data_IF_647939643551
#
_entry.id   IF_647939643551
#
_cell.length_a   1.000
_cell.length_b   1.000
_cell.length_c   1.000
_cell.angle_alpha   90.00
_cell.angle_beta   90.00
_cell.angle_gamma   90.00
#
_symmetry.space_group_name_H-M   'P 1'
#
loop_
_entity.id
_entity.type
_entity.pdbx_description
1 polymer ?
#
# COMPACT_ATOMS: atom_id res chain seq x y z
N UNK A 1 7.15 38.59 -2.57
CA UNK A 1 8.14 37.78 -3.28
C UNK A 1 9.35 38.40 -3.83
N UNK A 2 9.53 39.41 -4.26
CA UNK A 2 10.45 40.48 -4.85
C UNK A 2 11.52 40.54 -3.52
N UNK A 3 11.54 40.61 -2.39
CA UNK A 3 12.47 41.04 -1.29
C UNK A 3 13.00 39.62 -1.22
N UNK A 4 12.37 38.48 -1.33
CA UNK A 4 13.13 37.07 -1.03
C UNK A 4 13.96 36.79 -2.21
N UNK A 5 13.50 37.41 -3.38
CA UNK A 5 14.38 37.63 -4.35
C UNK A 5 16.05 37.94 -4.91
N UNK A 6 16.08 38.84 -3.94
CA UNK A 6 16.84 40.04 -3.95
C UNK A 6 17.95 39.87 -2.62
N UNK A 7 17.37 38.76 -1.74
CA UNK A 7 18.35 38.58 -0.40
C UNK A 7 19.46 37.66 -0.88
N UNK A 8 18.27 36.68 -2.14
CA UNK A 8 19.20 35.25 -2.58
C UNK A 8 20.42 35.73 -3.89
N UNK A 9 20.53 36.75 -4.37
CA UNK A 9 21.40 37.48 -5.51
C UNK A 9 23.00 37.47 -5.23
N UNK A 10 22.75 37.60 -3.39
CA UNK A 10 24.68 37.56 -2.42
C UNK A 10 25.18 36.81 -2.40
N UNK A 11 24.29 35.54 -2.50
CA UNK A 11 25.28 34.30 -2.21
C UNK A 11 26.30 33.73 -2.92
N UNK A 12 27.67 33.85 -2.82
CA UNK A 12 28.54 33.35 -3.53
C UNK A 12 29.05 31.79 -3.14
N UNK A 13 28.70 30.71 -3.95
CA UNK A 13 28.74 29.24 -3.59
C UNK A 13 30.18 29.12 -4.16
N UNK A 14 31.02 28.05 -2.88
CA UNK A 14 31.69 27.43 -3.84
C UNK A 14 31.42 25.72 -3.79
N UNK A 15 31.89 25.04 -4.82
CA UNK A 15 31.77 23.75 -5.58
C UNK A 15 32.59 23.16 -4.44
N UNK A 16 32.77 21.79 -4.73
CA UNK A 16 33.28 20.61 -4.02
C UNK A 16 35.04 20.99 -4.19
N UNK A 17 35.62 21.58 -5.11
CA UNK A 17 37.02 22.17 -5.83
C UNK A 17 37.43 22.87 -5.05
N UNK A 18 36.12 23.90 -4.13
CA UNK A 18 36.67 25.02 -3.67
C UNK A 18 36.61 26.46 -4.70
N UNK A 19 36.18 26.02 -5.67
CA UNK A 19 35.91 27.00 -7.36
C UNK A 19 34.27 28.09 -6.81
N UNK A 20 34.48 29.05 -6.72
CA UNK A 20 33.56 30.20 -6.96
C UNK A 20 31.85 29.68 -7.85
N UNK A 21 31.11 29.24 -7.80
CA UNK A 21 30.05 29.22 -8.60
C UNK A 21 28.67 30.50 -8.92
N UNK A 22 28.97 31.02 -10.41
CA UNK A 22 28.13 31.81 -10.72
C UNK A 22 27.10 31.94 -10.11
N UNK A 23 25.93 32.54 -9.58
CA UNK A 23 24.26 32.42 -9.28
C UNK A 23 23.30 31.91 -10.14
N UNK A 24 23.43 32.01 -11.53
CA UNK A 24 22.82 31.94 -12.71
C UNK A 24 23.30 30.21 -12.83
N UNK A 25 24.36 29.65 -12.21
CA UNK A 25 24.20 28.13 -12.61
C UNK A 25 23.33 27.18 -11.18
N UNK A 26 22.84 28.22 -10.20
CA UNK A 26 22.26 27.10 -8.94
C UNK A 26 21.39 27.69 -8.44
N UNK A 27 20.70 26.70 -7.70
CA UNK A 27 18.73 26.89 -7.52
C UNK A 27 19.16 26.67 -5.75
N UNK A 28 18.74 27.56 -4.96
CA UNK A 28 19.03 28.08 -3.64
C UNK A 28 17.53 27.35 -2.73
N UNK A 29 17.55 26.20 -2.30
CA UNK A 29 16.63 25.45 -1.72
C UNK A 29 16.35 25.70 -0.42
N UNK A 30 14.78 25.66 0.21
CA UNK A 30 14.53 25.71 1.66
C UNK A 30 14.49 24.34 1.56
N UNK A 31 14.73 24.01 3.04
CA UNK A 31 15.21 22.62 3.40
C UNK A 31 13.63 21.76 2.97
N UNK A 32 12.54 22.03 3.18
CA UNK A 32 11.71 21.14 2.33
C UNK A 32 11.72 21.28 0.91
N UNK A 33 12.01 22.12 0.43
CA UNK A 33 12.18 21.62 -0.84
C UNK A 33 13.29 20.92 -1.39
N UNK A 34 14.45 21.10 -0.55
CA UNK A 34 15.35 20.65 -0.95
C UNK A 34 15.13 19.06 -0.72
N UNK A 35 14.57 18.53 0.24
CA UNK A 35 13.98 17.08 0.50
C UNK A 35 12.78 16.56 -0.29
N UNK A 36 11.79 17.50 -1.21
CA UNK A 36 11.33 17.04 -1.84
C UNK A 36 11.80 16.86 -3.38
N UNK A 37 12.92 17.71 -3.63
CA UNK A 37 13.55 17.63 -4.76
C UNK A 37 14.49 16.05 -4.41
N UNK A 38 14.84 15.49 -3.65
CA UNK A 38 16.23 14.06 -3.33
C UNK A 38 14.60 13.61 -3.42
N UNK A 39 13.71 13.57 -3.06
CA UNK A 39 12.82 12.48 -3.45
C UNK A 39 12.43 12.52 -4.54
N UNK A 40 12.00 13.25 -5.33
CA UNK A 40 11.90 13.47 -6.80
C UNK A 40 13.20 13.03 -7.76
N UNK A 41 14.52 13.00 -7.19
CA UNK A 41 15.37 12.67 -8.45
C UNK A 41 15.72 11.38 -7.62
N UNK A 42 15.32 10.76 -6.42
CA UNK A 42 15.85 8.97 -6.25
C UNK A 42 14.58 8.53 -7.13
N UNK A 43 13.00 9.13 -7.02
CA UNK A 43 12.13 8.13 -7.76
C UNK A 43 12.17 7.93 -9.42
N UNK A 44 12.99 9.30 -9.61
CA UNK A 44 13.63 9.44 -11.03
C UNK A 44 15.03 8.52 -11.40
N UNK A 45 15.12 7.93 -10.17
CA UNK A 45 16.53 7.18 -10.75
C UNK A 45 18.10 7.97 -10.84
N UNK A 46 17.62 9.27 -10.68
CA UNK A 46 18.63 10.46 -10.94
C UNK A 46 19.42 10.63 -9.59
N UNK A 47 20.55 11.35 -9.59
CA UNK A 47 21.55 11.40 -8.88
C UNK A 47 20.95 13.06 -8.61
N UNK A 48 20.97 13.63 -7.36
CA UNK A 48 21.04 15.33 -6.93
C UNK A 48 22.06 15.53 -6.04
N UNK A 49 22.60 16.21 -6.09
CA UNK A 49 23.65 16.70 -5.16
C UNK A 49 23.25 17.86 -4.61
N UNK A 50 22.35 18.22 -3.41
CA UNK A 50 22.06 18.90 -2.68
C UNK A 50 23.56 19.58 -1.52
N UNK A 51 24.00 20.94 -1.96
CA UNK A 51 25.35 21.24 -1.45
C UNK A 51 24.73 22.27 0.36
N UNK A 52 25.53 22.35 0.46
CA UNK A 52 25.39 23.42 1.89
C UNK A 52 26.45 24.16 1.88
N UNK A 53 26.10 25.45 1.78
CA UNK A 53 26.22 26.87 1.77
C UNK A 53 26.88 26.71 3.61
N UNK A 54 28.21 27.71 3.49
CA UNK A 54 28.59 28.07 4.87
C UNK A 54 27.69 28.62 5.97
N UNK A 55 26.80 29.33 5.39
CA UNK A 55 25.54 30.21 5.93
C UNK A 55 24.77 29.25 5.92
N UNK A 56 24.30 27.80 6.24
CA UNK A 56 23.94 26.84 6.25
C UNK A 56 22.42 27.31 4.80
N UNK A 57 22.65 27.57 3.83
CA UNK A 57 21.82 27.20 2.98
C UNK A 57 22.08 26.28 2.10
N UNK A 58 20.91 25.91 1.56
CA UNK A 58 20.63 24.68 0.65
C UNK A 58 20.86 25.13 -0.94
N UNK A 59 21.15 24.49 -1.64
CA UNK A 59 21.34 24.38 -3.20
C UNK A 59 21.85 23.50 -3.96
N UNK A 60 21.42 23.39 -5.18
CA UNK A 60 21.72 22.19 -6.14
C UNK A 60 21.95 22.86 -7.71
N UNK A 61 22.75 22.51 -8.40
CA UNK A 61 22.96 23.09 -9.84
C UNK A 61 21.68 22.82 -10.36
N UNK A 62 21.71 24.08 -11.03
CA UNK A 62 20.43 24.85 -11.75
C UNK A 62 19.70 23.09 -13.07
N UNK A 63 21.11 22.93 -13.89
CA UNK A 63 20.95 21.57 -14.87
C UNK A 63 20.19 19.96 -13.89
N UNK A 64 20.23 19.91 -12.62
CA UNK A 64 20.00 19.15 -11.87
C UNK A 64 18.72 19.20 -11.45
N UNK A 65 18.17 20.80 -11.41
CA UNK A 65 17.08 20.97 -10.43
C UNK A 65 15.87 20.80 -12.14
N UNK A 66 16.56 21.43 -12.86
CA UNK A 66 15.49 21.14 -14.32
C UNK A 66 15.53 20.55 -14.87
N UNK A 67 16.41 19.22 -14.59
CA UNK A 67 16.24 17.84 -15.61
C UNK A 67 15.88 16.87 -13.77
N UNK A 68 15.41 17.16 -12.85
CA UNK A 68 14.21 16.66 -12.17
C UNK A 68 12.93 17.45 -12.02
N UNK A 69 12.78 18.65 -12.40
CA UNK A 69 11.40 19.09 -12.65
C UNK A 69 10.64 18.96 -13.70
N UNK A 70 11.84 19.03 -14.94
CA UNK A 70 11.30 19.08 -16.31
C UNK A 70 10.16 17.92 -16.41
N UNK A 71 10.31 16.52 -16.13
CA UNK A 71 10.07 15.05 -15.94
C UNK A 71 8.65 15.28 -15.97
N UNK A 72 7.90 16.76 -15.37
CA UNK A 72 6.59 16.24 -15.39
C UNK A 72 5.64 15.97 -16.71
N UNK A 73 6.04 15.88 -17.68
CA UNK A 73 5.86 15.44 -18.96
C UNK A 73 5.32 14.05 -18.77
N UNK A 74 6.38 13.40 -19.02
CA UNK A 74 6.52 11.87 -18.66
C UNK A 74 5.90 11.07 -17.25
N UNK A 75 5.79 11.31 -16.33
CA UNK A 75 5.12 10.87 -14.65
C UNK A 75 3.50 11.24 -15.31
N UNK A 76 2.85 12.59 -16.42
CA UNK A 76 1.79 12.22 -17.17
C UNK A 76 1.52 11.28 -17.83
N UNK A 77 2.53 11.04 -18.37
CA UNK A 77 2.33 9.66 -19.50
C UNK A 77 2.34 8.49 -19.04
N UNK A 78 2.67 8.17 -18.05
CA UNK A 78 2.87 6.79 -17.23
C UNK A 78 1.55 7.16 -16.45
N UNK A 79 1.21 8.07 -16.25
CA UNK A 79 -0.54 7.70 -15.38
C UNK A 79 -1.23 7.39 -16.36
N UNK A 80 -1.06 7.98 -17.67
CA UNK A 80 -2.54 7.27 -18.36
C UNK A 80 -2.75 5.55 -18.42
N UNK A 81 -1.20 5.07 -18.33
CA UNK A 81 -0.96 3.64 -18.23
C UNK A 81 -1.82 3.31 -16.76
N UNK A 82 -1.85 3.61 -15.92
CA UNK A 82 -2.61 3.50 -14.69
C UNK A 82 -4.37 3.22 -15.49
N UNK A 83 -4.48 3.60 -16.49
CA UNK A 83 -6.31 3.35 -16.98
C UNK A 83 -6.34 2.35 -17.55
N UNK A 84 -5.25 1.61 -18.15
CA UNK A 84 -5.44 0.17 -19.00
C UNK A 84 -5.55 -0.86 -18.35
N UNK A 85 -4.93 -1.06 -17.42
CA UNK A 85 -5.58 -2.06 -16.13
C UNK A 85 -6.52 -1.68 -15.29
N UNK A 86 -7.18 -0.71 -15.19
CA UNK A 86 -8.03 -0.64 -13.72
C UNK A 86 -9.41 -1.53 -13.84
N UNK A 87 -10.51 -1.67 -13.37
CA UNK A 87 -11.43 -1.95 -12.74
C UNK A 87 -12.46 -1.69 -14.26
N UNK A 88 -12.48 -2.83 -14.25
CA UNK A 88 -13.69 -2.47 -15.72
C UNK A 88 -15.54 -2.73 -15.10
N UNK A 89 -16.15 -2.41 -14.92
CA UNK A 89 -17.42 -2.73 -14.41
C UNK A 89 -18.22 -3.03 -15.25
N UNK A 90 -18.12 -3.09 -16.81
CA UNK A 90 -18.54 -3.77 -17.52
C UNK A 90 -17.96 -5.05 -17.84
N UNK A 91 -16.79 -5.60 -17.42
CA UNK A 91 -16.21 -6.93 -17.66
C UNK A 91 -17.21 -8.19 -17.21
N UNK A 92 -17.04 -9.22 -18.24
CA UNK A 92 -18.04 -10.19 -18.06
C UNK A 92 -17.92 -10.96 -16.83
N UNK A 93 -16.69 -11.09 -15.82
CA UNK A 93 -17.00 -11.62 -14.69
C UNK A 93 -18.39 -10.98 -13.38
N UNK A 94 -17.68 -10.05 -13.63
CA UNK A 94 -18.79 -9.03 -12.94
C UNK A 94 -20.44 -9.22 -13.29
N UNK A 95 -20.72 -9.65 -14.54
CA UNK A 95 -21.93 -9.55 -15.28
C UNK A 95 -22.42 -11.03 -14.24
N UNK A 96 -21.78 -11.63 -14.74
CA UNK A 96 -21.69 -13.14 -14.51
C UNK A 96 -22.04 -13.37 -12.27
N UNK A 97 -21.26 -12.66 -11.86
CA UNK A 97 -21.05 -12.57 -10.06
C UNK A 97 -22.67 -11.65 -10.14
N UNK A 98 -23.12 -10.82 -10.51
CA UNK A 98 -24.02 -10.18 -10.39
C UNK A 98 -25.40 -10.28 -11.05
N UNK A 99 -25.24 -11.05 -11.63
CA UNK A 99 -26.57 -12.13 -12.20
C UNK A 99 -27.33 -12.87 -11.41
N UNK A 100 -28.24 -12.87 -11.81
CA UNK A 100 -29.53 -14.11 -11.06
C UNK A 100 -28.98 -15.47 -10.87
N UNK A 101 -28.31 -16.03 -12.18
CA UNK A 101 -27.78 -17.38 -12.14
C UNK A 101 -25.87 -16.79 -11.55
N UNK A 102 -26.04 -16.29 -10.34
CA UNK A 102 -24.68 -15.97 -10.04
C UNK A 102 -24.19 -17.34 -9.22
N UNK A 103 -23.03 -17.88 -9.31
CA UNK A 103 -22.60 -19.46 -8.46
C UNK A 103 -22.84 -19.23 -6.72
N UNK A 104 -23.29 -20.35 -6.90
CA UNK A 104 -23.68 -20.75 -5.59
C UNK A 104 -22.27 -20.43 -4.66
N UNK A 105 -21.19 -20.84 -4.75
CA UNK A 105 -19.85 -20.44 -3.95
C UNK A 105 -19.89 -19.02 -3.78
N UNK A 106 -20.14 -17.93 -4.73
CA UNK A 106 -19.95 -17.26 -4.94
C UNK A 106 -20.99 -16.33 -3.75
N UNK A 107 -22.29 -16.96 -3.33
CA UNK A 107 -23.13 -16.65 -2.33
C UNK A 107 -22.63 -16.92 -1.52
N UNK A 108 -22.22 -18.18 -1.13
CA UNK A 108 -21.38 -18.38 -0.01
C UNK A 108 -19.97 -17.52 0.69
N UNK A 109 -19.91 -17.22 -0.25
CA UNK A 109 -18.34 -16.04 0.18
C UNK A 109 -18.77 -15.00 0.71
N UNK A 110 -20.16 -14.09 -0.01
CA UNK A 110 -20.44 -13.26 -0.13
C UNK A 110 -21.44 -12.94 1.51
N UNK A 111 -22.09 -13.73 1.77
CA UNK A 111 -22.71 -14.28 2.75
C UNK A 111 -22.39 -14.63 4.36
N UNK A 112 -20.60 -15.18 3.79
CA UNK A 112 -20.10 -15.39 5.54
C UNK A 112 -19.55 -14.12 5.64
N UNK A 113 -19.93 -13.73 6.85
CA UNK A 113 -19.55 -12.48 8.06
C UNK A 113 -17.91 -12.30 8.36
N UNK A 114 -17.64 -13.90 7.61
CA UNK A 114 -15.38 -13.85 8.61
C UNK A 114 -15.28 -13.45 7.19
N UNK A 115 -15.57 -13.20 6.00
CA UNK A 115 -14.87 -12.99 4.83
C UNK A 115 -14.79 -11.85 4.39
N UNK A 116 -13.96 -11.14 4.15
CA UNK A 116 -14.11 -9.72 3.21
C UNK A 116 -13.46 -10.15 1.77
N UNK A 117 -14.07 -8.93 0.63
CA UNK A 117 -14.01 -9.34 -0.89
C UNK A 117 -13.24 -8.24 -1.13
N UNK A 118 -12.10 -8.19 -2.03
CA UNK A 118 -11.26 -7.14 -2.54
C UNK A 118 -11.23 -7.47 -3.70
N UNK A 119 -11.48 -6.53 -4.63
CA UNK A 119 -11.60 -6.47 -6.49
C UNK A 119 -10.42 -5.63 -6.72
N UNK A 120 -9.40 -6.44 -6.85
CA UNK A 120 -8.24 -6.10 -7.61
C UNK A 120 -8.31 -5.73 -9.08
N UNK A 121 -6.97 -4.72 -9.31
CA UNK A 121 -6.79 -4.30 -10.93
C UNK A 121 -6.60 -5.61 -11.44
N UNK A 122 -7.10 -5.41 -12.88
CA UNK A 122 -7.06 -6.31 -13.82
C UNK A 122 -8.65 -7.48 -13.68
N UNK A 123 -9.84 -6.65 -13.13
CA UNK A 123 -10.65 -7.45 -13.39
C UNK A 123 -10.52 -8.68 -12.31
N UNK A 124 -9.43 -9.08 -10.88
CA UNK A 124 -9.53 -10.14 -10.16
C UNK A 124 -10.50 -9.87 -8.98
N UNK A 125 -10.92 -10.95 -8.57
CA UNK A 125 -11.34 -10.85 -6.85
C UNK A 125 -10.54 -11.88 -6.05
N UNK A 126 -10.38 -11.09 -4.97
CA UNK A 126 -9.79 -11.92 -4.19
C UNK A 126 -10.73 -11.89 -2.35
N UNK A 127 -11.24 -13.22 -1.97
CA UNK A 127 -11.30 -13.39 -1.25
C UNK A 127 -10.93 -13.51 0.60
N UNK A 128 -11.09 -13.08 1.14
CA UNK A 128 -9.51 -13.40 2.54
C UNK A 128 -10.85 -13.56 3.87
N UNK A 129 -9.76 -14.92 4.58
CA UNK A 129 -10.16 -14.87 5.86
C UNK A 129 -8.86 -14.55 6.55
N UNK A 130 -9.14 -13.30 7.39
CA UNK A 130 -8.18 -12.66 8.25
C UNK A 130 -6.90 -12.62 8.05
N UNK A 131 -6.82 -12.15 7.02
CA UNK A 131 -5.86 -11.97 5.96
C UNK A 131 -4.69 -12.81 5.10
N UNK A 132 -5.56 -14.05 5.11
CA UNK A 132 -5.15 -15.34 4.17
C UNK A 132 -5.79 -15.05 3.10
N UNK A 133 -5.33 -15.03 2.05
CA UNK A 133 -6.15 -15.49 0.53
C UNK A 133 -7.34 -16.69 0.36
N UNK A 134 -8.24 -16.92 0.75
CA UNK A 134 -9.17 -18.13 0.66
C UNK A 134 -9.34 -18.60 -0.83
N UNK A 135 -9.28 -17.66 -1.64
CA UNK A 135 -10.14 -17.60 -2.92
C UNK A 135 -9.11 -16.21 -4.39
N UNK A 136 -8.79 -16.31 -5.38
CA UNK A 136 -8.16 -15.95 -6.25
C UNK A 136 -9.54 -16.41 -7.44
N UNK A 137 -10.56 -15.44 -7.63
CA UNK A 137 -11.88 -14.99 -8.63
C UNK A 137 -11.43 -14.68 -9.74
N UNK A 138 -11.03 -15.24 -11.52
CA UNK A 138 -10.70 -14.25 -12.50
C UNK A 138 -11.73 -15.18 -13.66
N UNK A 139 -11.36 -15.03 -14.95
CA UNK A 139 -11.91 -15.14 -16.05
C UNK A 139 -10.38 -15.78 -16.60
N UNK A 140 -10.14 -16.96 -16.85
CA UNK A 140 -9.59 -17.21 -18.03
C UNK A 140 -9.10 -16.92 -19.24
N UNK A 141 -8.20 -17.46 -19.82
CA UNK A 141 -8.32 -16.92 -21.84
C UNK A 141 -9.58 -17.73 -22.50
N UNK A 142 -10.51 -18.57 -21.99
CA UNK A 142 -11.15 -18.61 -22.41
C UNK A 142 -12.87 -18.07 -21.89
N UNK A 143 -12.75 -17.21 -21.29
CA UNK A 143 -13.69 -16.47 -20.76
C UNK A 143 -14.16 -17.65 -19.51
N UNK A 144 -13.83 -18.19 -18.93
CA UNK A 144 -14.51 -19.33 -17.98
C UNK A 144 -13.56 -18.69 -16.51
N UNK A 145 -14.53 -19.28 -15.51
CA UNK A 145 -14.60 -18.34 -14.17
C UNK A 145 -13.42 -19.40 -13.57
N UNK A 146 -12.44 -18.93 -13.09
CA UNK A 146 -11.60 -20.12 -12.28
C UNK A 146 -11.58 -19.37 -10.82
N UNK A 147 -11.36 -20.64 -9.90
CA UNK A 147 -11.41 -20.25 -8.25
C UNK A 147 -10.54 -20.64 -7.90
N UNK A 148 -9.39 -20.37 -7.52
CA UNK A 148 -8.46 -20.98 -7.22
C UNK A 148 -7.43 -20.47 -5.59
N UNK A 149 -7.39 -21.47 -4.87
CA UNK A 149 -6.55 -21.20 -3.39
C UNK A 149 -5.02 -22.20 -3.24
N UNK A 150 -4.60 -21.25 -2.52
CA UNK A 150 -3.41 -22.14 -2.35
C UNK A 150 -3.28 -23.04 -1.54
N UNK A 151 -2.58 -24.17 -2.13
CA UNK A 151 -3.13 -25.97 -1.65
C UNK A 151 -2.66 -25.85 0.37
N UNK A 152 -1.80 -25.02 0.44
CA UNK A 152 -1.48 -25.24 2.15
C UNK A 152 -3.14 -24.92 2.79
N UNK A 153 -4.05 -23.83 2.45
CA UNK A 153 -5.06 -23.92 3.34
C UNK A 153 -6.56 -24.74 2.25
N UNK A 154 -6.04 -25.52 1.49
CA UNK A 154 -6.69 -27.17 1.07
C UNK A 154 -6.10 -28.07 2.24
N UNK A 155 -5.30 -27.93 3.13
CA UNK A 155 -4.49 -29.21 4.24
C UNK A 155 -3.77 -29.88 3.52
N UNK A 156 -2.92 -29.03 1.80
CA UNK A 156 -1.98 -30.44 1.32
C UNK A 156 -0.69 -29.64 1.69
N UNK A 157 0.15 -30.53 2.31
CA UNK A 157 1.52 -29.92 2.53
C UNK A 157 2.64 -30.21 1.52
N UNK A 158 3.87 -29.71 1.56
CA UNK A 158 4.74 -29.31 0.70
C UNK A 158 5.84 -29.98 0.79
N UNK A 159 5.48 -31.28 1.08
CA UNK A 159 6.08 -32.66 1.30
C UNK A 159 5.37 -33.82 0.43
N UNK A 160 4.25 -33.42 0.33
CA UNK A 160 3.08 -34.72 -0.26
C UNK A 160 3.22 -34.35 -1.65
N UNK A 161 3.28 -35.29 -2.49
CA UNK A 161 3.29 -35.18 -3.84
C UNK A 161 3.32 -33.60 -4.82
N UNK A 162 4.42 -33.85 -5.77
CA UNK A 162 4.48 -33.05 -7.10
C UNK A 162 3.28 -32.53 -7.77
N UNK A 163 2.06 -33.15 -7.06
CA UNK A 163 0.81 -32.58 -7.44
C UNK A 163 0.61 -31.16 -7.17
N UNK A 164 0.75 -30.50 -6.02
CA UNK A 164 0.37 -29.41 -5.04
C UNK A 164 1.21 -28.84 -5.16
N UNK A 165 2.94 -28.62 -5.20
CA UNK A 165 3.56 -27.80 -5.00
C UNK A 165 5.07 -28.30 -5.87
N UNK A 166 5.20 -27.76 -6.97
CA UNK A 166 6.33 -27.61 -7.99
C UNK A 166 7.82 -27.85 -7.08
N UNK A 167 8.31 -28.78 -6.98
CA UNK A 167 9.80 -28.77 -5.95
C UNK A 167 10.88 -28.24 -7.75
N UNK A 168 11.60 -27.17 -6.93
CA UNK A 168 13.08 -26.43 -7.06
C UNK A 168 14.09 -26.67 -6.01
N UNK A 169 15.36 -26.10 -6.98
CA UNK A 169 16.37 -25.99 -6.29
C UNK A 169 17.11 -24.27 -5.88
N UNK A 170 17.17 -23.50 -4.91
CA UNK A 170 17.42 -22.40 -4.76
C UNK A 170 18.41 -22.52 -4.15
N UNK A 171 20.14 -22.20 -4.20
CA UNK A 171 20.99 -21.72 -3.37
C UNK A 171 21.44 -22.67 -2.35
N UNK A 172 20.79 -23.92 -2.89
CA UNK A 172 21.22 -25.35 -2.76
C UNK A 172 19.83 -25.95 -1.62
N UNK A 173 19.45 -25.27 -1.41
CA UNK A 173 17.68 -25.78 -0.48
C UNK A 173 16.91 -25.93 -1.68
N UNK A 174 15.83 -26.79 -1.22
CA UNK A 174 14.72 -27.46 -2.15
C UNK A 174 14.13 -26.32 -1.34
N UNK A 175 12.85 -25.65 -2.33
CA UNK A 175 11.82 -24.65 -2.45
C UNK A 175 11.09 -25.35 -2.93
N UNK A 176 9.29 -25.18 -2.33
CA UNK A 176 8.55 -25.75 -3.20
C UNK A 176 7.74 -24.79 -3.36
N UNK A 177 6.79 -24.54 -4.41
CA UNK A 177 6.51 -23.54 -5.15
C UNK A 177 5.08 -24.43 -5.72
N UNK A 178 3.73 -23.50 -4.79
CA UNK A 178 2.62 -23.80 -4.49
C UNK A 178 1.93 -24.00 -6.70
N UNK A 179 1.21 -24.90 -6.41
CA UNK A 179 0.29 -25.14 -7.70
C UNK A 179 -1.40 -24.58 -7.18
N UNK A 180 -1.48 -23.87 -7.64
CA UNK A 180 -2.63 -23.25 -7.10
C UNK A 180 -3.99 -24.07 -7.92
N UNK A 181 -5.00 -24.73 -6.89
CA UNK A 181 -5.99 -25.07 -6.98
C UNK A 181 -7.52 -24.75 -7.23
N UNK A 182 -8.21 -25.76 -8.07
CA UNK A 182 -9.48 -25.06 -7.72
C UNK A 182 -10.47 -25.28 -6.44
N UNK A 183 -11.23 -24.74 -5.76
CA UNK A 183 -11.91 -24.62 -4.65
C UNK A 183 -13.02 -24.04 -4.30
N UNK A 184 -14.06 -23.67 -5.68
CA UNK A 184 -14.91 -23.60 -5.38
C UNK A 184 -16.24 -24.74 -4.50
N UNK A 185 -15.82 -26.03 -5.39
CA UNK A 185 -15.93 -27.15 -4.51
C UNK A 185 -16.30 -27.05 -2.80
N UNK A 186 -14.44 -26.77 -2.54
CA UNK A 186 -14.02 -26.32 -1.19
C UNK A 186 -15.06 -25.40 -0.38
N UNK A 187 -15.30 -24.12 -0.86
CA UNK A 187 -15.73 -23.24 -0.58
C UNK A 187 -17.22 -23.96 0.05
N UNK A 188 -18.16 -24.45 -1.28
CA UNK A 188 -19.55 -25.19 -0.86
C UNK A 188 -19.49 -26.13 0.35
N UNK A 189 -18.32 -26.86 0.25
CA UNK A 189 -18.55 -28.27 0.89
C UNK A 189 -17.42 -28.01 2.30
N UNK A 190 -16.33 -27.50 2.60
CA UNK A 190 -15.56 -27.87 3.46
C UNK A 190 -14.83 -26.16 4.06
N UNK A 191 -15.69 -25.01 3.69
CA UNK A 191 -15.34 -23.72 4.25
C UNK A 191 -14.94 -23.21 5.38
N UNK A 192 -15.33 -24.25 6.64
CA UNK A 192 -14.89 -23.91 7.73
C UNK A 192 -13.69 -25.07 8.02
N UNK A 193 -13.20 -25.70 7.14
CA UNK A 193 -11.95 -26.43 7.19
C UNK A 193 -11.12 -25.43 6.29
N UNK A 194 -11.05 -24.91 5.29
CA UNK A 194 -10.28 -23.70 4.94
C UNK A 194 -10.01 -22.91 5.84
N UNK A 195 -10.47 -22.41 6.73
CA UNK A 195 -10.81 -21.28 7.71
C UNK A 195 -9.98 -21.68 8.55
N UNK A 196 -10.15 -22.79 8.96
CA UNK A 196 -9.53 -23.14 10.05
C UNK A 196 -7.72 -23.81 9.67
N UNK A 197 -7.51 -24.47 8.51
CA UNK A 197 -6.36 -24.24 7.84
C UNK A 197 -5.19 -22.94 7.73
N UNK A 198 -6.43 -22.10 7.46
CA UNK A 198 -5.57 -20.29 7.27
C UNK A 198 -5.28 -19.86 8.57
N UNK A 199 -6.22 -20.27 9.93
CA UNK A 199 -6.01 -19.76 11.02
C UNK A 199 -4.64 -20.36 11.20
N UNK A 200 -4.36 -21.57 11.36
CA UNK A 200 -4.06 -22.70 11.83
C UNK A 200 -2.02 -21.65 11.16
N UNK A 201 -2.51 -21.63 10.02
CA UNK A 201 -1.06 -20.68 9.50
C UNK A 201 -0.89 -19.51 10.29
N UNK A 202 -1.69 -18.54 10.45
CA UNK A 202 -1.33 -17.26 11.02
C UNK A 202 -1.48 -16.95 12.37
N UNK A 203 -1.89 -18.09 13.11
CA UNK A 203 -1.72 -18.09 14.48
C UNK A 203 -0.40 -18.93 14.81
N UNK A 204 0.55 -19.21 14.12
CA UNK A 204 1.87 -19.48 14.47
C UNK A 204 2.09 -19.84 15.66
N UNK A 205 3.20 -20.94 15.92
CA UNK A 205 3.29 -21.85 17.40
C UNK A 205 3.76 -20.81 18.47
N UNK A 206 4.39 -19.88 18.16
CA UNK A 206 5.35 -18.53 18.78
C UNK A 206 4.66 -17.25 18.92
N UNK A 207 3.91 -17.28 18.79
CA UNK A 207 3.42 -15.47 18.70
C UNK A 207 1.80 -16.01 18.95
N UNK A 208 1.00 -15.38 20.24
CA UNK A 208 -0.31 -15.74 20.35
C UNK A 208 -1.11 -15.11 19.43
N UNK A 209 -2.39 -15.90 19.33
CA UNK A 209 -2.93 -15.48 18.32
C UNK A 209 -3.23 -14.08 18.20
N UNK A 210 -3.09 -13.50 16.59
CA UNK A 210 -3.47 -12.27 16.65
C UNK A 210 -2.21 -11.41 16.28
N UNK A 211 -1.09 -11.46 16.60
CA UNK A 211 0.11 -10.94 16.09
C UNK A 211 0.68 -10.78 14.77
N UNK A 212 0.38 -11.77 13.73
CA UNK A 212 0.35 -10.66 12.47
C UNK A 212 -0.03 -9.73 12.15
N UNK A 213 0.82 -8.65 10.95
CA UNK A 213 0.39 -7.39 10.66
C UNK A 213 -0.77 -8.07 9.55
N UNK A 214 -0.81 -9.37 8.74
CA UNK A 214 -2.03 -9.45 8.02
C UNK A 214 -4.06 -10.13 8.82
N UNK A 215 -3.51 -10.88 9.87
CA UNK A 215 -4.33 -11.08 10.77
C UNK A 215 -4.88 -9.98 11.04
N UNK A 216 -3.84 -8.48 12.00
CA UNK A 216 -4.52 -7.56 12.35
C UNK A 216 -5.35 -6.86 11.76
N UNK A 217 -4.76 -6.89 10.40
CA UNK A 217 -5.32 -6.07 8.81
C UNK A 217 -6.82 -6.64 8.75
N UNK A 218 -7.26 -7.90 8.50
CA UNK A 218 -8.37 -8.79 8.16
C UNK A 218 -9.11 -8.10 9.68
N UNK A 219 -9.13 -8.67 10.88
CA UNK A 219 -9.72 -8.00 11.86
C UNK A 219 -10.04 -6.51 11.62
N UNK A 220 -9.32 -5.83 11.28
CA UNK A 220 -9.79 -4.27 11.03
C UNK A 220 -10.84 -4.13 10.43
N UNK A 221 -10.80 -4.46 8.99
CA UNK A 221 -11.75 -4.69 7.88
C UNK A 221 -13.09 -5.39 8.27
N UNK A 222 -12.55 -5.86 8.99
CA UNK A 222 -14.15 -7.21 9.41
C UNK A 222 -14.78 -6.05 10.45
N UNK A 223 -13.95 -5.42 11.31
CA UNK A 223 -14.78 -5.14 12.60
C UNK A 223 -15.09 -3.92 11.72
N UNK A 224 -15.00 -2.94 10.59
CA UNK A 224 -14.90 -1.70 10.61
C UNK A 224 -15.13 -1.67 8.32
N UNK A 225 -16.45 -2.85 8.40
CA UNK A 225 -16.63 -2.96 7.07
C UNK A 225 -17.68 -1.89 6.49
N UNK A 226 -18.40 -0.94 7.23
CA UNK A 226 -18.97 0.37 7.00
C UNK A 226 -17.92 1.73 6.94
N UNK A 227 -16.75 0.89 6.94
CA UNK A 227 -15.47 2.08 7.14
C UNK A 227 -14.28 1.97 5.97
N UNK A 228 -13.91 0.84 5.95
CA UNK A 228 -12.85 0.30 4.74
C UNK A 228 -13.21 -0.04 3.61
N UNK A 229 -12.33 0.33 2.63
CA UNK A 229 -13.11 0.24 1.39
C UNK A 229 -12.14 -0.77 0.32
N UNK A 230 -10.91 -0.74 0.52
CA UNK A 230 -10.08 -1.67 0.15
C UNK A 230 -8.76 -2.01 1.17
N UNK A 231 -8.14 -3.03 0.44
CA UNK A 231 -6.93 -3.12 1.45
C UNK A 231 -5.64 -3.32 0.33
N UNK A 232 -4.48 -3.57 1.09
CA UNK A 232 -3.26 -4.16 -0.16
C UNK A 232 -3.12 -3.21 -1.78
N UNK A 233 -3.34 -1.51 -1.60
CA UNK A 233 -3.20 -1.30 -2.90
C UNK A 233 -2.06 -1.14 -3.00
N UNK A 234 -1.67 -1.87 -4.14
CA UNK A 234 0.17 -1.99 -4.44
C UNK A 234 0.10 -1.37 -5.99
N UNK A 235 0.90 -0.39 -6.59
CA UNK A 235 1.30 0.09 -7.20
C UNK A 235 2.84 0.51 -7.84
N UNK A 236 2.63 -0.29 -8.86
CA UNK A 236 4.67 -0.35 -9.64
C UNK A 236 5.03 0.97 -9.88
N UNK A 237 6.08 1.93 -9.45
CA UNK A 237 6.13 3.17 -10.14
C UNK A 237 7.16 2.93 -11.16
N UNK A 238 7.40 2.04 -11.29
CA UNK A 238 8.64 2.33 -12.48
C UNK A 238 8.87 0.60 -13.38
N UNK A 239 8.93 0.05 -14.19
CA UNK A 239 8.85 -0.58 -15.66
C UNK A 239 10.19 -1.20 -15.05
N UNK A 240 11.53 -0.66 -15.04
CA UNK A 240 12.89 -1.12 -14.71
C UNK A 240 13.31 -1.29 -13.16
N UNK A 241 12.51 -0.71 -12.09
CA UNK A 241 12.83 -1.09 -10.66
C UNK A 241 11.67 -1.42 -9.70
N UNK A 242 11.77 -2.54 -9.38
CA UNK A 242 10.82 -3.36 -8.70
C UNK A 242 10.92 -2.69 -7.01
N UNK A 243 10.46 -0.90 -7.38
CA UNK A 243 10.06 -0.20 -6.66
C UNK A 243 8.13 -0.18 -6.18
N UNK A 244 8.00 -0.46 -5.66
CA UNK A 244 5.96 -0.95 -5.49
C UNK A 244 5.77 -0.13 -4.13
N UNK A 245 4.78 1.13 -4.43
CA UNK A 245 3.96 1.89 -3.29
C UNK A 245 3.24 0.52 -3.07
N UNK A 246 2.95 0.31 -1.32
CA UNK A 246 2.33 -0.89 -1.22
C UNK A 246 1.37 -0.20 0.27
N UNK A 247 0.33 0.27 0.46
CA UNK A 247 -0.64 1.13 1.06
C UNK A 247 -1.30 -0.32 1.86
N UNK A 248 -1.61 -0.44 3.13
CA UNK A 248 -2.04 -1.13 3.81
C UNK A 248 -3.71 -1.30 3.75
N UNK A 249 -4.33 -0.12 4.26
CA UNK A 249 -5.92 -0.18 4.67
C UNK A 249 -6.48 1.23 3.34
N UNK A 250 -7.33 1.59 3.22
CA UNK A 250 -7.89 2.61 2.51
C UNK A 250 -9.13 2.79 2.66
N UNK A 251 -9.56 4.01 3.45
CA UNK A 251 -10.96 3.89 4.54
C UNK A 251 -11.69 5.57 3.88
N UNK A 252 -12.88 5.41 3.70
CA UNK A 252 -13.40 6.57 3.28
C UNK A 252 -13.82 7.20 4.49
N UNK A 253 -13.44 8.75 5.37
CA UNK A 253 -13.71 9.10 6.55
C UNK A 253 -14.14 10.56 6.09
N UNK A 254 -14.85 11.00 6.31
CA UNK A 254 -15.71 12.51 6.59
C UNK A 254 -15.69 13.03 4.71
N UNK A 255 -15.94 11.98 3.31
CA UNK A 255 -15.74 12.36 2.34
C UNK A 255 -14.68 12.77 1.96
N UNK A 256 -13.83 11.47 2.85
CA UNK A 256 -12.08 11.83 1.86
C UNK A 256 -11.90 10.05 1.49
N UNK A 257 -11.40 9.76 0.70
CA UNK A 257 -10.46 8.56 0.55
C UNK A 257 -9.08 8.35 1.30
N UNK A 258 -9.39 8.00 2.41
CA UNK A 258 -7.70 7.80 3.00
C UNK A 258 -7.25 7.11 3.13
N UNK A 259 -5.72 6.76 2.53
CA UNK A 259 -4.85 6.21 2.70
C UNK A 259 -4.04 5.97 4.18
N UNK A 260 -4.16 4.43 4.71
CA UNK A 260 -3.72 4.08 5.88
C UNK A 260 -2.63 3.23 6.24
N UNK A 261 -1.57 3.37 6.55
CA UNK A 261 -0.15 2.25 6.82
C UNK A 261 -0.90 1.78 7.81
N UNK A 262 -0.46 0.45 8.32
CA UNK A 262 -1.05 -0.47 9.66
C UNK A 262 0.90 -0.92 10.39
N UNK A 263 1.20 -0.42 11.45
CA UNK A 263 2.15 -1.07 11.81
C UNK A 263 2.06 -1.64 13.23
N UNK A 264 2.83 -2.65 14.08
CA UNK A 264 2.38 -3.10 14.80
C UNK A 264 3.35 -2.74 15.47
N UNK A 265 3.39 -2.18 16.92
CA UNK A 265 3.84 -1.36 18.12
C UNK A 265 4.98 -1.88 18.05
N UNK A 266 5.16 -3.24 17.61
CA UNK A 266 6.53 -3.95 17.71
C UNK A 266 7.89 -3.50 16.96
N UNK A 267 7.20 -3.01 15.74
CA UNK A 267 7.86 -2.99 14.57
C UNK A 267 9.35 -1.95 14.37
N UNK A 268 10.05 -2.86 13.72
CA UNK A 268 11.60 -2.18 14.08
C UNK A 268 11.62 -0.77 12.73
N UNK A 269 10.73 -0.36 11.85
CA UNK A 269 10.99 0.30 11.01
C UNK A 269 9.87 1.77 12.08
N UNK A 270 9.34 1.82 12.71
CA UNK A 270 8.78 2.65 13.42
C UNK A 270 9.99 3.49 14.42
N UNK A 271 10.87 3.07 14.84
CA UNK A 271 12.46 3.53 15.68
C UNK A 271 13.15 2.38 14.54
N UNK A 272 14.49 3.39 14.51
CA UNK A 272 15.95 3.05 14.14
C UNK A 272 17.20 3.48 15.05
N UNK A 273 17.51 2.80 16.06
CA UNK A 273 19.14 2.99 17.34
C UNK A 273 19.54 3.99 15.82
N UNK A 274 19.73 3.23 15.36
CA UNK A 274 20.99 3.51 14.36
C UNK A 274 21.17 5.05 13.32
N UNK A 275 20.06 5.47 12.39
CA UNK A 275 19.68 6.83 11.84
C UNK A 275 18.21 7.08 11.77
N UNK A 276 18.08 7.52 10.93
CA UNK A 276 16.63 8.10 10.02
C UNK A 276 15.46 6.86 10.20
N UNK A 277 14.33 6.89 11.06
CA UNK A 277 13.29 5.34 11.48
C UNK A 277 12.74 5.12 9.34
N UNK A 278 12.70 3.86 9.35
CA UNK A 278 12.07 3.72 7.98
C UNK A 278 10.82 4.03 7.23
N UNK A 279 10.05 4.31 8.67
CA UNK A 279 8.90 4.76 8.58
C UNK A 279 8.43 6.45 7.64
N UNK A 280 9.49 7.22 8.21
CA UNK A 280 9.65 9.16 8.03
C UNK A 280 9.87 8.79 6.34
N UNK A 281 10.64 7.91 5.81
CA UNK A 281 10.23 7.39 4.41
C UNK A 281 9.51 6.95 3.60
N UNK A 282 8.81 6.27 4.64
CA UNK A 282 8.02 5.61 3.89
C UNK A 282 6.09 6.47 4.07
N UNK A 283 6.00 7.13 4.77
CA UNK A 283 5.29 7.95 4.72
C UNK A 283 5.49 9.20 3.94
N UNK A 284 6.44 9.58 3.60
CA UNK A 284 6.86 11.08 3.23
C UNK A 284 6.71 10.09 1.43
N UNK A 285 7.16 9.17 0.97
CA UNK A 285 7.34 8.22 -0.26
C UNK A 285 5.79 8.76 -0.82
N UNK A 286 4.87 7.94 0.60
CA UNK A 286 3.41 7.86 0.13
C UNK A 286 2.45 8.92 -0.10
N UNK A 287 3.02 10.14 0.62
CA UNK A 287 2.77 11.88 0.34
C UNK A 287 2.43 11.99 -0.73
N UNK A 288 4.00 11.95 -1.79
CA UNK A 288 4.61 12.34 -3.00
C UNK A 288 3.68 11.67 -3.58
N UNK A 289 3.34 10.38 -3.59
CA UNK A 289 2.85 9.09 -4.54
C UNK A 289 1.48 9.18 -4.45
N UNK A 290 0.43 9.84 -3.37
CA UNK A 290 -0.54 10.38 -3.30
C UNK A 290 -0.91 11.80 -3.62
N UNK A 291 -0.24 12.81 -3.35
CA UNK A 291 -0.47 14.34 -4.50
C UNK A 291 -0.43 14.10 -5.89
N UNK A 292 0.92 12.97 -6.00
CA UNK A 292 0.57 13.31 -7.94
C UNK A 292 -0.28 12.54 -8.49
N UNK A 293 -0.41 11.07 -7.83
CA UNK A 293 -2.33 10.75 -8.37
C UNK A 293 -3.76 10.71 -8.22
N UNK A 294 -3.51 12.28 -7.30
CA UNK A 294 -5.07 12.41 -5.86
C UNK A 294 -6.04 11.79 -7.31
N UNK A 295 -5.75 12.41 -8.71
CA UNK A 295 -6.97 12.69 -9.58
C UNK A 295 -7.69 11.37 -9.98
N UNK A 296 -6.10 10.62 -10.58
CA UNK A 296 -6.80 8.87 -10.65
C UNK A 296 -7.34 8.08 -9.65
N UNK A 297 -6.14 8.55 -8.77
CA UNK A 297 -7.17 7.49 -7.50
C UNK A 297 -8.33 7.65 -6.88
N UNK A 298 -8.79 9.14 -7.03
CA UNK A 298 -10.19 9.47 -7.00
C UNK A 298 -11.37 8.68 -7.79
N UNK A 299 -10.51 8.72 -8.85
CA UNK A 299 -11.67 8.23 -10.08
C UNK A 299 -11.52 6.21 -9.94
N UNK A 300 -10.23 5.87 -9.35
CA UNK A 300 -10.39 4.46 -9.05
C UNK A 300 -10.85 4.38 -8.22
N UNK A 301 -11.19 4.44 -6.92
CA UNK A 301 -11.92 4.34 -5.79
C UNK A 301 -13.21 4.97 -5.97
N UNK A 302 -13.48 5.67 -6.82
CA UNK A 302 -15.08 5.82 -7.05
C UNK A 302 -15.74 4.65 -8.00
N UNK A 303 -14.76 4.23 -8.97
CA UNK A 303 -15.41 2.90 -9.84
C UNK A 303 -15.11 1.72 -8.69
N UNK A 304 -14.39 1.34 -7.53
CA UNK A 304 -14.38 0.42 -7.11
C UNK A 304 -15.35 0.62 -6.19
N UNK A 305 -16.11 2.03 -5.40
CA UNK A 305 -16.82 2.01 -4.66
C UNK A 305 -18.33 1.18 -5.16
N UNK A 306 -18.39 2.06 -6.44
CA UNK A 306 -19.72 1.45 -7.37
C UNK A 306 -19.64 -0.12 -7.53
N UNK A 307 -18.36 -1.21 -8.30
CA UNK A 307 -18.58 -2.21 -8.29
C UNK A 307 -18.71 -3.14 -6.87
N UNK A 308 -17.96 -2.50 -5.73
CA UNK A 308 -18.20 -3.27 -4.59
C UNK A 308 -20.07 -3.22 -4.17
N UNK A 309 -20.88 -1.64 -4.56
CA UNK A 309 -21.98 -1.52 -4.20
C UNK A 309 -23.15 -2.65 -5.10
N UNK A 310 -22.67 -2.41 -6.39
CA UNK A 310 -23.20 -3.77 -7.32
C UNK A 310 -23.36 -5.20 -7.31
N UNK A 311 -21.94 -5.50 -6.64
CA UNK A 311 -22.32 -6.77 -6.55
C UNK A 311 -22.60 -7.21 -5.39
N UNK A 312 -22.78 -6.42 -4.32
CA UNK A 312 -23.57 -6.44 -2.68
C UNK A 312 -22.29 -6.82 -1.81
N UNK A 313 -21.54 -6.39 -2.14
CA UNK A 313 -20.28 -6.34 -1.02
C UNK A 313 -20.59 -4.81 -0.30
N UNK A 314 -20.23 -5.31 1.10
CA UNK A 314 -20.27 -4.03 2.12
C UNK A 314 -19.03 -2.62 1.56
N UNK A 315 -19.82 -1.86 1.43
CA UNK A 315 -19.12 -0.25 1.42
C UNK A 315 -19.07 0.71 2.34
N UNK A 316 -18.51 1.54 2.89
CA UNK A 316 -18.75 2.73 3.97
C UNK A 316 -19.94 3.22 3.15
N UNK A 317 -20.63 3.90 3.92
CA UNK A 317 -21.81 4.68 4.14
C UNK A 317 -21.30 5.97 3.43
N UNK A 318 -21.55 6.41 2.31
CA UNK A 318 -21.60 8.04 1.81
C UNK A 318 -22.57 8.63 1.05
N UNK A 319 -22.79 10.21 1.39
CA UNK A 319 -24.03 10.44 0.78
C UNK A 319 -23.90 10.69 -0.83
N UNK A 320 -22.64 11.10 -1.37
CA UNK A 320 -22.69 11.16 -2.66
C UNK A 320 -20.65 10.53 -3.32
N UNK A 321 -21.19 9.57 -4.01
CA UNK A 321 -19.89 8.87 -4.46
C UNK A 321 -18.97 10.18 -5.28
N UNK A 322 -20.11 10.70 -6.10
CA UNK A 322 -19.21 11.62 -6.73
C UNK A 322 -18.39 12.87 -6.11
N UNK A 323 -18.58 12.99 -4.81
CA UNK A 323 -17.82 14.20 -3.90
C UNK A 323 -16.45 13.56 -3.29
N UNK A 324 -16.65 12.57 -3.21
CA UNK A 324 -15.62 11.61 -2.93
C UNK A 324 -14.24 11.88 -3.73
N UNK A 325 -12.78 12.67 -2.55
CA UNK A 325 -11.71 13.11 -3.54
C UNK A 325 -10.65 12.06 -2.24
N UNK A 326 -9.63 12.03 -2.86
CA UNK A 326 -8.39 11.47 -2.24
C UNK A 326 -7.56 12.62 -1.08
N UNK A 327 -7.65 12.24 -0.45
CA UNK A 327 -6.61 12.85 1.05
C UNK A 327 -5.14 12.99 0.47
N UNK A 328 -4.48 13.55 0.02
CA UNK A 328 -2.91 13.59 0.08
C UNK A 328 -2.17 12.79 1.01
N UNK A 329 -2.57 13.60 2.50
CA UNK A 329 -1.81 12.69 3.54
C UNK A 329 -2.07 11.35 3.76
N UNK A 330 -0.97 10.73 4.22
CA UNK A 330 -1.22 9.45 4.66
C UNK A 330 -1.72 9.43 6.14
N UNK A 331 -2.30 8.32 6.50
CA UNK A 331 -2.33 7.95 8.17
C UNK A 331 -1.77 7.27 8.07
N UNK A 332 -1.07 6.85 9.65
CA UNK A 332 -0.70 5.96 9.98
C UNK A 332 -1.27 4.82 11.38
N UNK A 333 -2.05 4.28 11.35
CA UNK A 333 -2.27 3.22 12.18
C UNK A 333 -1.47 2.25 12.98
N UNK A 334 -1.32 2.44 14.32
CA UNK A 334 -0.42 1.47 14.68
C UNK A 334 -0.97 0.82 16.19
N UNK A 335 -1.29 -0.80 15.49
CA UNK A 335 -1.88 -2.05 16.31
C UNK A 335 -1.06 -1.85 17.74
N UNK A 336 -1.48 -0.75 19.10
CA UNK A 336 -0.65 -1.62 19.85
C UNK A 336 -1.47 -2.73 20.68
N UNK A 337 -0.53 -4.23 20.85
CA UNK A 337 -0.79 -5.49 21.53
C UNK A 337 -0.25 -5.59 22.12
N UNK A 338 0.20 -4.42 23.01
CA UNK A 338 0.81 -4.74 25.16
C UNK A 338 -1.04 -5.19 25.62
N UNK A 339 -0.32 -6.72 26.12
CA UNK A 339 -1.03 -6.92 27.08
C UNK A 339 -1.36 -5.82 28.17
N UNK A 340 -0.27 -5.39 28.64
CA UNK A 340 -0.16 -4.45 29.96
C UNK A 340 0.62 -3.44 30.08
N UNK A 341 0.44 -2.17 30.38
CA UNK A 341 1.02 -0.89 29.97
C UNK A 341 2.36 -1.36 31.64
N UNK A 342 3.48 -0.42 30.87
CA UNK A 342 4.66 -1.18 31.77
C UNK A 342 5.56 0.54 31.69
N UNK A 343 6.14 1.00 32.35
CA UNK A 343 6.98 2.47 32.04
C UNK A 343 7.39 2.48 30.64
N UNK A 344 8.40 0.96 30.40
CA UNK A 344 8.95 0.65 28.69
C UNK A 344 8.76 0.69 27.80
N UNK A 345 6.88 0.64 28.17
CA UNK A 345 5.67 0.61 26.67
C UNK A 345 5.87 2.11 26.48
N UNK A 346 5.54 2.96 27.70
CA UNK A 346 4.95 4.18 27.71
C UNK A 346 6.39 5.08 27.13
N UNK A 347 7.26 4.54 27.74
CA UNK A 347 8.40 5.38 26.86
C UNK A 347 8.31 5.04 25.48
N UNK A 348 8.43 3.82 25.39
CA UNK A 348 8.35 3.25 23.19
C UNK A 348 7.34 4.52 22.86
N UNK A 349 6.21 4.40 23.12
CA UNK A 349 5.31 5.40 22.60
C UNK A 349 5.57 6.79 22.39
N UNK A 350 6.07 7.24 23.59
CA UNK A 350 6.55 8.55 23.77
C UNK A 350 7.65 8.82 22.33
N UNK A 351 8.69 7.62 22.58
CA UNK A 351 9.75 8.10 21.52
C UNK A 351 9.14 7.90 19.93
N UNK A 352 8.18 7.14 19.55
CA UNK A 352 7.16 6.84 18.49
C UNK A 352 6.72 7.97 17.63
N UNK A 353 6.08 8.85 19.09
CA UNK A 353 5.71 9.95 18.73
C UNK A 353 6.18 11.24 18.75
N UNK A 354 7.27 11.09 19.24
CA UNK A 354 8.29 12.19 19.07
C UNK A 354 8.90 12.18 17.89
N UNK A 355 9.39 10.61 17.60
CA UNK A 355 10.18 10.75 15.70
C UNK A 355 8.97 11.44 14.94
N UNK A 356 7.65 10.62 14.61
CA UNK A 356 6.81 10.75 13.73
C UNK A 356 6.47 12.39 13.83
N UNK A 357 6.41 13.28 14.80
CA UNK A 357 6.17 15.23 14.83
C UNK A 357 7.45 15.41 14.13
N UNK A 358 8.90 14.86 13.58
CA UNK A 358 9.67 15.55 13.09
C UNK A 358 8.93 15.76 11.43
N UNK A 359 7.87 15.00 10.94
CA UNK A 359 7.27 14.73 9.57
C UNK A 359 5.89 15.12 9.54
N UNK A 360 5.44 15.85 11.00
CA UNK A 360 3.98 16.19 10.77
C UNK A 360 2.73 15.22 10.95
N UNK A 361 3.17 13.87 11.43
CA UNK A 361 2.39 12.80 11.35
C UNK A 361 1.94 12.56 12.61
N UNK A 362 0.59 12.30 13.21
CA UNK A 362 0.33 12.31 14.06
C UNK A 362 -0.64 10.88 14.46
N UNK A 363 0.21 9.41 14.98
CA UNK A 363 -0.48 8.00 14.44
C UNK A 363 -1.84 8.08 14.96
N UNK A 364 -2.22 7.10 14.75
CA UNK A 364 -3.66 6.75 15.38
C UNK A 364 -3.25 5.22 16.20
N UNK A 365 -3.87 5.24 16.92
CA UNK A 365 -3.96 3.68 17.96
C UNK A 365 -5.04 2.66 17.92
N UNK A 366 -4.87 1.51 17.77
CA UNK A 366 -5.86 0.65 17.60
C UNK A 366 -5.63 -0.34 18.66
N UNK A 367 -6.39 -0.59 19.76
CA UNK A 367 -6.09 -2.04 20.35
C UNK A 367 -7.15 -3.05 20.02
N UNK A 368 -6.60 -4.46 19.92
CA UNK A 368 -7.02 -5.39 19.16
C UNK A 368 -7.48 -6.53 20.53
#
# INVERSE_FOLDING_TARGET
MEAIEQERKWHLVRNDNGEWISDENVVFLTSAEARSLQIKARLAGKKLNIQHGYDGTLWCYKHEYLNINNKKVKIMDKVSRMKSGLLNRKHELYKILNGENAPMWWNCLKEDKDIYIEIRKGNVIDAYYLGGRMAEIKLDRDNQIVVTAHPKYLGFLEEEDGQYYRKGIKDGKNIYTPIYQDCSEWILNRKEEMKANIRKHYSGNNAGEGTSEKYIQGKLILNGRDKYLDSEFAHRLYEDKVKTVRIDLVKIENGFIVFEELKRIRDNRLRNMKGNPEILEQIENYREFLNVNKGILTEYYKTLYEIKKDLGLPVPIVGNVNDLVVNPEPQLLIANNYEKETEGRGIRIKEIERILATINVKPNYCNL
#
